data_IF_678591818235
#
_entry.id   IF_678591818235
#
_cell.length_a   1.000
_cell.length_b   1.000
_cell.length_c   1.000
_cell.angle_alpha   90.00
_cell.angle_beta   90.00
_cell.angle_gamma   90.00
#
_symmetry.space_group_name_H-M   'P 1'
#
loop_
_entity.id
_entity.type
_entity.pdbx_description
1 polymer ?
#
# COMPACT_ATOMS: atom_id res chain seq x y z
N UNK A 1 26.02 -23.69 -2.61
CA UNK A 1 25.60 -22.44 -3.61
C UNK A 1 24.92 -21.15 -3.37
N UNK A 2 23.90 -21.70 -2.66
CA UNK A 2 22.96 -20.20 -1.97
C UNK A 2 23.77 -19.69 -0.76
N UNK A 3 24.17 -20.35 0.38
CA UNK A 3 25.03 -19.87 1.75
C UNK A 3 26.59 -19.45 0.80
N UNK A 4 27.01 -19.59 -0.34
CA UNK A 4 27.93 -19.01 -1.03
C UNK A 4 27.76 -18.13 -1.74
N UNK A 5 26.66 -17.74 -2.39
CA UNK A 5 26.32 -16.22 -3.13
C UNK A 5 25.73 -15.50 -1.84
N UNK A 6 25.29 -15.99 -0.40
CA UNK A 6 24.95 -14.99 0.89
C UNK A 6 25.94 -14.38 1.30
N UNK A 7 27.29 -15.09 1.18
CA UNK A 7 28.19 -14.99 1.92
C UNK A 7 29.34 -13.99 0.79
N UNK A 8 29.17 -13.99 -0.08
CA UNK A 8 29.84 -13.19 -1.18
C UNK A 8 28.82 -11.96 -1.31
N UNK A 9 27.76 -11.82 -1.57
CA UNK A 9 26.71 -10.81 -1.62
C UNK A 9 27.19 -9.99 0.06
N UNK A 10 27.12 -10.50 0.97
CA UNK A 10 27.50 -9.86 2.40
C UNK A 10 28.39 -9.36 2.43
N UNK A 11 29.99 -9.88 1.84
CA UNK A 11 31.43 -9.37 2.27
C UNK A 11 30.87 -7.71 1.00
N UNK A 12 30.94 -8.01 -0.03
CA UNK A 12 30.99 -6.88 -0.86
C UNK A 12 29.95 -6.21 -0.86
N UNK A 13 29.13 -5.66 -0.29
CA UNK A 13 28.27 -4.87 0.49
C UNK A 13 28.42 -4.54 1.91
N UNK A 14 29.34 -5.16 3.08
CA UNK A 14 29.21 -4.87 3.74
C UNK A 14 28.38 -4.95 4.68
N UNK A 15 27.91 -6.15 5.28
CA UNK A 15 26.63 -6.38 5.54
C UNK A 15 26.90 -6.70 7.18
N UNK A 16 25.42 -6.53 8.26
CA UNK A 16 25.58 -6.92 9.12
C UNK A 16 25.68 -8.19 9.56
N UNK A 17 26.52 -9.29 10.55
CA UNK A 17 26.03 -10.25 10.97
C UNK A 17 24.36 -10.91 11.29
N UNK A 18 23.74 -10.34 11.85
CA UNK A 18 22.39 -9.91 12.20
C UNK A 18 21.45 -10.76 10.56
N UNK A 19 21.53 -9.84 9.52
CA UNK A 19 20.90 -10.17 8.44
C UNK A 19 21.53 -11.49 7.81
N UNK A 20 22.77 -11.50 8.04
CA UNK A 20 23.70 -13.04 7.63
C UNK A 20 22.69 -14.23 7.76
N UNK A 21 22.78 -14.42 9.06
CA UNK A 21 21.95 -15.29 10.20
C UNK A 21 20.65 -15.73 9.42
N UNK A 22 19.69 -14.27 8.98
CA UNK A 22 18.51 -14.56 8.42
C UNK A 22 18.37 -15.48 6.92
N UNK A 23 19.06 -14.84 6.15
CA UNK A 23 19.57 -15.19 4.73
C UNK A 23 19.90 -16.84 4.70
N UNK A 24 20.31 -17.30 5.74
CA UNK A 24 21.74 -18.55 5.86
C UNK A 24 19.82 -19.34 6.35
N UNK A 25 19.04 -18.93 7.02
CA UNK A 25 18.31 -20.29 7.46
C UNK A 25 17.05 -20.33 6.03
N UNK A 26 16.91 -19.57 4.76
CA UNK A 26 16.15 -20.00 3.85
C UNK A 26 16.43 -21.16 3.14
N UNK A 27 14.97 -22.08 2.72
CA UNK A 27 15.60 -23.55 2.34
C UNK A 27 14.80 -23.81 1.60
N UNK A 28 13.57 -23.08 0.88
CA UNK A 28 12.85 -23.16 -0.11
C UNK A 28 13.40 -21.97 -1.39
N UNK A 29 13.47 -22.72 -2.49
CA UNK A 29 13.80 -22.08 -3.58
C UNK A 29 12.80 -20.50 -3.81
N UNK A 30 12.04 -20.60 -3.18
CA UNK A 30 10.93 -18.92 -3.73
C UNK A 30 11.53 -18.32 -2.60
N UNK A 31 11.68 -18.78 -1.24
CA UNK A 31 12.36 -18.01 0.02
C UNK A 31 13.97 -17.16 -0.65
N UNK A 32 14.54 -18.23 -1.36
CA UNK A 32 16.28 -17.82 -1.87
C UNK A 32 15.70 -16.76 -2.95
N UNK A 33 14.75 -16.70 -3.86
CA UNK A 33 14.55 -15.48 -5.00
C UNK A 33 14.30 -14.55 -4.02
N UNK A 34 12.88 -14.59 -3.14
CA UNK A 34 12.00 -13.60 -2.50
C UNK A 34 13.34 -12.50 -1.52
N UNK A 35 13.99 -13.27 -1.17
CA UNK A 35 15.67 -12.95 -0.32
C UNK A 35 16.66 -11.97 -1.28
N UNK A 36 16.55 -12.73 -2.66
CA UNK A 36 17.62 -12.31 -3.61
C UNK A 36 17.23 -10.86 -3.92
N UNK A 37 15.72 -10.77 -4.23
CA UNK A 37 14.77 -9.40 -4.53
C UNK A 37 14.96 -8.09 -3.70
N UNK A 38 14.54 -8.96 -2.32
CA UNK A 38 14.62 -7.82 -1.45
C UNK A 38 16.34 -7.11 -1.01
N UNK A 39 17.58 -8.12 -1.44
CA UNK A 39 18.50 -7.83 -1.40
C UNK A 39 18.96 -6.85 -2.29
N UNK A 40 18.68 -7.14 -3.42
CA UNK A 40 19.25 -6.24 -4.71
C UNK A 40 18.56 -5.12 -4.98
N UNK A 41 16.95 -4.71 -4.52
CA UNK A 41 16.11 -3.96 -4.51
C UNK A 41 16.76 -2.95 -3.41
N UNK A 42 16.81 -3.38 -2.37
CA UNK A 42 16.70 -2.52 -1.14
C UNK A 42 18.04 -1.95 -1.27
N UNK A 43 19.00 -2.73 -1.95
CA UNK A 43 20.94 -1.54 -1.83
C UNK A 43 20.86 -0.90 -3.14
N UNK A 44 19.89 -1.48 -4.63
CA UNK A 44 19.91 0.00 -5.37
C UNK A 44 19.36 1.12 -5.03
N UNK A 45 18.48 0.71 -4.16
CA UNK A 45 17.41 1.95 -3.59
C UNK A 45 18.02 3.31 -3.55
N UNK A 46 19.65 3.27 -2.84
CA UNK A 46 19.64 4.94 -2.88
C UNK A 46 20.23 5.07 -3.79
N UNK A 47 20.87 4.87 -5.02
CA UNK A 47 21.23 4.88 -6.26
C UNK A 47 19.75 5.28 -6.95
N UNK A 48 18.72 4.74 -6.78
CA UNK A 48 17.66 4.63 -8.20
C UNK A 48 16.73 5.85 -7.72
N UNK A 49 16.15 5.51 -6.13
CA UNK A 49 15.42 6.42 -5.53
C UNK A 49 15.69 8.22 -6.02
N UNK A 50 16.26 8.93 -6.07
CA UNK A 50 16.57 9.73 -6.39
C UNK A 50 15.96 10.50 -7.63
N UNK A 51 16.71 9.47 -8.72
CA UNK A 51 16.64 9.26 -9.76
C UNK A 51 15.20 9.40 -10.55
N UNK A 52 13.68 8.77 -9.54
CA UNK A 52 12.82 8.08 -10.04
C UNK A 52 11.95 9.85 -9.00
N UNK A 53 12.38 9.49 -7.95
CA UNK A 53 12.04 11.17 -7.87
C UNK A 53 11.56 12.10 -8.74
N UNK A 54 13.07 12.59 -9.59
CA UNK A 54 12.95 13.06 -10.63
C UNK A 54 12.40 13.21 -11.79
N UNK A 55 12.05 11.37 -11.82
CA UNK A 55 11.21 11.14 -13.45
C UNK A 55 9.85 11.05 -12.65
N UNK A 56 9.03 10.86 -11.34
CA UNK A 56 7.95 11.15 -10.91
C UNK A 56 7.12 12.45 -10.25
N UNK A 57 8.40 13.09 -9.91
CA UNK A 57 8.10 15.08 -9.33
C UNK A 57 6.93 15.28 -10.08
N UNK A 58 6.71 15.62 -11.31
CA UNK A 58 5.76 16.17 -11.61
C UNK A 58 4.43 15.41 -11.62
N UNK A 59 4.00 14.53 -11.78
CA UNK A 59 2.76 13.29 -11.29
C UNK A 59 2.73 13.37 -9.88
N UNK A 60 3.75 13.28 -9.18
CA UNK A 60 3.49 13.52 -7.76
C UNK A 60 2.98 14.58 -7.21
N UNK A 61 3.25 15.81 -7.99
CA UNK A 61 2.64 17.01 -7.37
C UNK A 61 1.46 17.57 -8.01
N UNK A 62 1.15 16.60 -9.29
CA UNK A 62 -0.26 16.89 -9.36
C UNK A 62 -1.55 16.22 -9.05
N UNK A 63 -1.07 14.74 -8.17
CA UNK A 63 -1.57 14.14 -7.64
C UNK A 63 -2.24 14.44 -6.04
N UNK A 64 -0.63 15.29 -6.04
CA UNK A 64 -0.68 16.40 -4.57
C UNK A 64 -2.04 17.55 -4.64
N UNK A 65 -2.01 18.19 -5.81
CA UNK A 65 -3.14 19.08 -6.17
C UNK A 65 -4.56 18.40 -6.18
N UNK A 66 -4.47 17.46 -6.79
CA UNK A 66 -5.72 16.75 -6.86
C UNK A 66 -6.25 16.20 -5.42
N UNK A 67 -5.56 15.58 -4.64
CA UNK A 67 -5.86 15.08 -3.27
C UNK A 67 -6.41 16.53 -2.42
N UNK A 68 -5.38 17.48 -2.76
CA UNK A 68 -6.19 18.64 -2.04
C UNK A 68 -7.52 19.72 -2.18
N UNK A 69 -8.19 19.15 -3.97
CA UNK A 69 -9.37 19.27 -4.07
C UNK A 69 -10.16 18.02 -4.00
N UNK A 70 -9.56 17.18 -3.65
CA UNK A 70 -10.46 16.03 -3.02
C UNK A 70 -11.19 16.65 -1.74
N UNK A 71 -10.15 16.74 -0.89
CA UNK A 71 -10.23 16.91 0.50
C UNK A 71 -11.47 17.99 0.43
N UNK A 72 -11.05 19.09 0.02
CA UNK A 72 -11.75 20.22 -0.04
C UNK A 72 -13.33 20.26 -0.74
N UNK A 73 -13.32 19.30 -1.85
CA UNK A 73 -15.21 18.61 -2.04
C UNK A 73 -15.57 18.10 -0.83
N UNK A 74 -15.24 17.09 -0.98
CA UNK A 74 -15.42 16.09 0.25
C UNK A 74 -15.94 16.54 1.50
N UNK A 75 -15.21 17.42 2.22
CA UNK A 75 -15.54 18.46 3.13
C UNK A 75 -16.92 19.36 2.71
N UNK A 76 -17.19 20.09 1.87
CA UNK A 76 -18.22 20.21 1.25
C UNK A 76 -19.35 19.54 1.42
N UNK A 77 -19.35 18.24 1.10
CA UNK A 77 -20.67 17.02 0.38
C UNK A 77 -20.94 17.02 2.41
N UNK A 78 -19.81 16.96 3.08
CA UNK A 78 -19.88 16.13 4.57
C UNK A 78 -20.35 17.13 5.63
N UNK A 79 -20.21 19.17 5.29
CA UNK A 79 -21.04 19.66 5.84
C UNK A 79 -22.35 19.73 5.03
N UNK A 80 -22.72 19.51 4.68
CA UNK A 80 -24.33 19.55 4.08
C UNK A 80 -25.21 18.10 4.25
N UNK A 81 -24.02 16.80 4.45
CA UNK A 81 -24.81 15.53 5.15
C UNK A 81 -24.20 15.02 6.15
N UNK A 82 -24.93 15.08 7.70
CA UNK A 82 -24.00 14.79 8.92
C UNK A 82 -23.94 13.66 8.78
N UNK A 83 -22.33 13.47 7.86
CA UNK A 83 -21.86 11.85 7.86
C UNK A 83 -20.73 11.84 8.75
N UNK A 84 -20.71 10.95 9.88
CA UNK A 84 -20.03 10.21 10.57
C UNK A 84 -18.54 9.70 10.21
N UNK A 85 -17.90 10.47 9.55
CA UNK A 85 -16.60 9.86 8.48
C UNK A 85 -15.84 9.64 9.97
N UNK A 86 -15.75 8.87 11.01
CA UNK A 86 -15.39 8.46 11.78
C UNK A 86 -13.65 8.07 11.61
N UNK A 87 -13.12 8.70 11.98
CA UNK A 87 -11.02 8.73 12.14
C UNK A 87 -10.82 7.75 12.27
N UNK A 88 -11.31 6.16 11.81
CA UNK A 88 -11.10 4.50 12.31
C UNK A 88 -9.61 4.10 11.66
N UNK A 89 -9.07 4.73 10.66
CA UNK A 89 -8.25 4.37 9.47
C UNK A 89 -6.91 4.93 10.17
N UNK A 90 -6.84 4.78 11.70
CA UNK A 90 -5.40 5.22 11.97
C UNK A 90 -4.14 3.89 11.74
N UNK A 91 -4.28 2.51 11.69
CA UNK A 91 -3.70 1.69 11.55
C UNK A 91 -3.40 2.04 10.47
N UNK A 92 -4.45 1.85 9.21
CA UNK A 92 -4.31 1.51 8.12
C UNK A 92 -3.29 2.91 7.61
N UNK A 93 -2.97 3.97 7.86
CA UNK A 93 -2.31 4.93 7.75
C UNK A 93 -1.16 4.74 8.03
N UNK A 94 -1.01 4.52 9.36
CA UNK A 94 0.32 4.41 9.83
C UNK A 94 1.09 3.86 8.94
N UNK A 95 0.32 2.24 8.87
CA UNK A 95 1.41 1.10 7.95
C UNK A 95 1.30 1.68 6.63
N UNK A 96 0.22 2.64 5.81
CA UNK A 96 0.99 3.02 4.64
C UNK A 96 2.11 3.57 4.21
N UNK A 97 2.25 5.00 5.51
CA UNK A 97 3.25 5.88 5.55
C UNK A 97 4.25 4.82 6.07
N UNK A 98 4.87 3.71 6.06
CA UNK A 98 6.02 3.09 6.30
C UNK A 98 6.40 2.91 4.27
N UNK A 99 5.76 3.24 3.86
CA UNK A 99 6.38 3.13 2.08
C UNK A 99 7.93 4.13 2.50
N UNK A 100 7.55 4.96 2.45
CA UNK A 100 8.84 5.95 2.50
C UNK A 100 10.37 5.20 3.45
N UNK A 101 10.27 4.26 4.14
CA UNK A 101 11.08 3.79 4.96
C UNK A 101 11.43 2.12 4.42
N UNK A 102 10.46 1.61 3.80
CA UNK A 102 10.99 0.57 3.44
C UNK A 102 11.87 0.64 1.68
N UNK A 103 12.93 0.10 1.48
CA UNK A 103 13.74 0.05 -0.25
C UNK A 103 13.35 -0.93 -0.62
N UNK A 104 13.14 -2.42 -0.24
CA UNK A 104 12.43 -3.03 -1.31
C UNK A 104 11.21 -2.96 -1.96
N UNK A 105 11.04 -3.61 -3.37
CA UNK A 105 10.25 -3.26 -3.98
C UNK A 105 8.42 -3.86 -3.20
N UNK A 106 9.31 -5.30 -2.80
CA UNK A 106 8.42 -6.49 -2.53
C UNK A 106 8.23 -5.72 -1.05
N UNK A 107 8.95 -5.33 -0.40
CA UNK A 107 8.14 -4.94 1.20
C UNK A 107 7.36 -3.91 0.95
N UNK A 108 7.70 -2.91 0.41
CA UNK A 108 6.96 -1.82 -0.07
C UNK A 108 5.36 -2.16 -1.06
N UNK A 109 5.52 -3.47 -1.42
CA UNK A 109 4.17 -4.21 -2.39
C UNK A 109 3.21 -4.77 -0.68
N UNK A 110 3.96 -5.65 0.13
CA UNK A 110 3.27 -6.05 1.24
C UNK A 110 2.36 -4.68 2.12
N UNK A 111 3.58 -3.95 2.74
CA UNK A 111 2.85 -2.75 2.91
C UNK A 111 1.26 -2.52 2.60
N UNK A 112 1.44 -2.52 1.34
CA UNK A 112 0.29 -1.65 0.17
C UNK A 112 -0.87 -3.19 0.73
N UNK A 113 -0.36 -4.16 0.92
CA UNK A 113 -1.16 -4.91 1.47
C UNK A 113 -1.67 -5.22 2.77
N UNK A 114 -1.11 -5.18 3.35
CA UNK A 114 -1.31 -4.59 5.18
C UNK A 114 -1.74 -3.56 5.51
N UNK A 115 -1.74 -2.30 4.31
CA UNK A 115 -2.84 -1.54 4.60
C UNK A 115 -3.89 -1.70 4.26
N UNK A 116 -4.23 -2.41 3.14
CA UNK A 116 -5.74 -2.96 2.41
C UNK A 116 -6.19 -3.90 3.43
N UNK A 117 -5.64 -5.03 4.33
CA UNK A 117 -5.97 -5.83 5.24
C UNK A 117 -6.82 -5.09 6.75
N UNK A 118 -5.70 -3.60 6.81
CA UNK A 118 -5.83 -2.90 8.01
C UNK A 118 -7.51 -2.34 7.87
N UNK A 119 -7.39 -1.93 6.58
CA UNK A 119 -8.56 -1.37 5.88
C UNK A 119 -9.72 -1.82 5.79
N UNK A 120 -9.98 -3.36 5.32
CA UNK A 120 -10.77 -4.53 5.51
C UNK A 120 -11.12 -4.55 6.60
N UNK A 121 -10.39 -4.96 7.86
CA UNK A 121 -11.08 -4.63 8.99
C UNK A 121 -11.77 -4.04 9.63
N UNK A 122 -10.99 -2.26 9.86
CA UNK A 122 -11.81 -1.06 9.84
C UNK A 122 -13.43 -1.17 9.28
N UNK A 123 -13.64 -1.70 8.08
CA UNK A 123 -14.71 -1.52 6.90
C UNK A 123 -15.63 -2.54 7.70
N UNK A 124 -15.02 -4.31 7.86
CA UNK A 124 -16.26 -4.75 8.89
C UNK A 124 -16.84 -4.63 9.91
N UNK A 125 -15.71 -3.96 11.05
CA UNK A 125 -15.74 -3.75 12.05
C UNK A 125 -17.40 -2.69 12.00
N UNK A 126 -17.11 -1.27 11.42
CA UNK A 126 -18.15 -0.57 11.03
C UNK A 126 -19.44 -1.00 10.50
N UNK A 127 -19.60 -1.62 9.71
CA UNK A 127 -20.56 -2.32 9.30
C UNK A 127 -21.29 -4.02 10.17
N UNK A 128 -20.48 -4.04 11.11
CA UNK A 128 -20.88 -4.96 12.42
C UNK A 128 -21.73 -3.82 13.69
N UNK A 129 -21.08 -2.42 13.42
CA UNK A 129 -21.70 -1.57 14.52
C UNK A 129 -22.81 -0.98 14.14
N UNK A 130 -23.06 -0.75 13.06
CA UNK A 130 -24.09 -0.68 12.09
C UNK A 130 -25.63 -1.20 12.30
N UNK A 131 -25.12 -2.74 12.09
CA UNK A 131 -25.98 -3.66 12.24
C UNK A 131 -26.57 -3.61 13.78
N UNK A 132 -25.76 -3.44 14.79
CA UNK A 132 -26.45 -3.73 16.46
C UNK A 132 -27.31 -2.86 16.87
N UNK A 133 -27.38 -1.26 16.32
CA UNK A 133 -28.40 -0.35 16.65
C UNK A 133 -29.61 -1.09 16.26
N UNK A 134 -30.29 -1.46 16.85
CA UNK A 134 -32.06 -1.46 16.74
C UNK A 134 -33.25 -2.66 16.63
N UNK A 135 -32.26 -3.94 15.67
CA UNK A 135 -33.19 -4.57 15.70
C UNK A 135 -32.86 -5.97 15.27
N UNK A 136 -32.93 -6.77 16.49
CA UNK A 136 -32.55 -8.13 16.80
C UNK A 136 -32.62 -9.24 15.54
N UNK A 137 -31.28 -8.97 15.15
CA UNK A 137 -31.46 -10.01 13.63
C UNK A 137 -30.37 -11.09 13.95
N UNK A 138 -31.78 -12.39 14.13
CA UNK A 138 -30.44 -14.15 14.41
C UNK A 138 -29.67 -13.14 13.18
N UNK A 139 -28.50 -13.49 13.63
CA UNK A 139 -26.95 -13.81 12.88
C UNK A 139 -27.09 -14.96 12.17
N UNK A 140 -27.41 -14.77 10.99
CA UNK A 140 -27.07 -15.82 10.24
C UNK A 140 -25.79 -15.67 9.53
N UNK A 141 -24.99 -16.82 8.96
CA UNK A 141 -23.72 -16.42 8.30
C UNK A 141 -23.48 -16.11 6.88
N UNK A 142 -24.09 -14.94 6.96
CA UNK A 142 -24.10 -13.98 5.47
C UNK A 142 -24.36 -12.20 5.82
N UNK A 143 -23.03 -12.09 6.24
CA UNK A 143 -22.28 -10.91 6.47
C UNK A 143 -21.80 -10.84 4.85
N UNK A 144 -22.72 -10.08 3.99
CA UNK A 144 -22.36 -9.46 2.55
C UNK A 144 -20.99 -9.36 2.48
N UNK A 145 -20.01 -9.77 1.94
CA UNK A 145 -18.48 -9.30 1.57
C UNK A 145 -18.41 -7.81 1.08
N UNK A 146 -17.28 -7.52 1.82
CA UNK A 146 -17.42 -5.77 1.25
C UNK A 146 -16.79 -6.40 -0.30
N UNK A 147 -17.62 -4.94 -1.13
CA UNK A 147 -17.66 -4.58 -2.85
C UNK A 147 -16.39 -4.29 -3.05
N UNK A 148 -15.69 -4.50 -3.97
CA UNK A 148 -14.38 -3.58 -4.40
C UNK A 148 -14.99 -2.21 -4.81
N UNK A 149 -15.34 -2.28 -4.56
CA UNK A 149 -16.27 -0.36 -5.33
C UNK A 149 -16.27 0.01 -3.51
N UNK A 150 -16.89 -0.61 -2.79
CA UNK A 150 -16.50 0.13 -1.68
C UNK A 150 -15.28 0.27 -0.79
N UNK A 151 -14.20 -1.04 -1.12
CA UNK A 151 -13.06 -1.25 -0.77
C UNK A 151 -12.05 -0.39 -1.79
N UNK A 152 -12.28 0.03 -3.08
CA UNK A 152 -11.83 1.19 -3.96
C UNK A 152 -11.76 2.44 -3.14
N UNK A 153 -13.31 3.01 -2.78
CA UNK A 153 -13.40 4.40 -2.41
C UNK A 153 -13.05 4.43 -1.07
N UNK A 154 -12.77 3.11 -0.13
CA UNK A 154 -12.37 3.64 1.33
C UNK A 154 -10.83 3.67 0.88
N UNK A 155 -10.01 3.09 0.06
CA UNK A 155 -8.39 3.11 -0.07
C UNK A 155 -8.23 4.71 -0.95
N UNK A 156 -8.97 5.17 -1.58
CA UNK A 156 -8.44 6.92 -2.10
C UNK A 156 -9.00 6.99 -0.90
N UNK A 157 -10.21 7.29 0.19
CA UNK A 157 -10.11 8.17 0.80
C UNK A 157 -9.00 8.20 1.89
N UNK A 158 -8.27 6.60 2.74
CA UNK A 158 -7.15 6.76 3.07
C UNK A 158 -5.72 7.48 2.23
N UNK A 159 -5.69 7.22 1.08
CA UNK A 159 -4.63 8.17 0.39
C UNK A 159 -4.82 9.37 0.32
N UNK A 160 -5.93 9.81 0.32
CA UNK A 160 -6.50 11.63 0.60
C UNK A 160 -6.07 11.23 2.07
N UNK A 161 -6.26 10.73 3.03
CA UNK A 161 -5.89 11.23 4.71
C UNK A 161 -4.16 11.38 4.27
N UNK A 162 -3.81 10.38 4.02
CA UNK A 162 -1.89 9.53 4.53
C UNK A 162 -0.92 11.36 4.49
N UNK A 163 -1.59 12.19 3.31
CA UNK A 163 -0.51 13.50 3.31
C UNK A 163 0.67 13.33 2.58
N UNK A 164 0.89 11.70 2.08
CA UNK A 164 1.95 11.25 1.53
C UNK A 164 2.37 11.97 -0.09
N UNK A 165 3.84 12.48 0.19
CA UNK A 165 3.80 13.23 -1.10
C UNK A 165 4.53 12.62 -2.49
N UNK A 166 5.27 11.41 -2.51
CA UNK A 166 5.86 10.57 -2.95
C UNK A 166 5.00 8.86 -3.66
N UNK A 167 3.80 9.11 -3.56
CA UNK A 167 3.01 8.23 -3.71
C UNK A 167 3.04 7.52 -5.59
N UNK A 168 2.97 8.25 -6.57
CA UNK A 168 3.37 7.55 -7.69
C UNK A 168 4.88 7.28 -7.83
N UNK A 169 6.10 7.79 -7.18
CA UNK A 169 6.92 7.18 -7.10
C UNK A 169 6.97 5.92 -6.63
N UNK A 170 6.59 5.67 -5.16
CA UNK A 170 6.50 4.83 -4.97
C UNK A 170 5.73 3.35 -5.73
N UNK A 171 4.39 3.61 -6.19
CA UNK A 171 4.27 2.86 -7.15
C UNK A 171 5.05 2.31 -8.51
N UNK A 172 5.46 3.22 -8.99
CA UNK A 172 6.71 3.23 -9.98
C UNK A 172 7.66 2.29 -9.51
N UNK A 173 8.47 2.57 -8.44
CA UNK A 173 9.40 1.73 -7.90
C UNK A 173 8.50 0.47 -7.63
N UNK A 174 7.47 -0.03 -7.31
CA UNK A 174 7.43 -1.05 -6.82
C UNK A 174 7.04 -1.83 -8.39
N UNK A 175 6.09 -1.29 -9.53
CA UNK A 175 6.25 -1.82 -10.67
C UNK A 175 7.89 -2.34 -11.65
N UNK A 176 8.37 -1.58 -11.10
CA UNK A 176 9.77 -1.20 -12.06
C UNK A 176 10.77 -2.35 -11.58
N UNK A 177 10.82 -2.36 -10.43
CA UNK A 177 12.08 -3.47 -9.79
C UNK A 177 11.33 -4.20 -8.84
N UNK A 178 9.99 -4.62 -9.08
CA UNK A 178 9.68 -6.00 -8.72
C UNK A 178 10.51 -7.35 -9.59
N UNK A 179 11.27 -8.10 -9.67
CA UNK A 179 11.60 -9.23 -9.94
C UNK A 179 10.80 -10.22 -10.49
N UNK A 180 10.30 -10.59 -8.88
CA UNK A 180 9.48 -11.65 -8.95
C UNK A 180 7.67 -11.78 -9.50
N UNK A 181 7.45 -12.60 -9.75
CA UNK A 181 5.66 -12.00 -9.63
C UNK A 181 5.17 -11.77 -8.42
N UNK A 182 4.34 -10.91 -8.02
CA UNK A 182 3.90 -10.85 -6.82
C UNK A 182 2.75 -12.13 -6.65
N UNK A 183 2.54 -12.40 -5.38
CA UNK A 183 1.48 -13.79 -4.78
C UNK A 183 0.16 -12.40 -5.07
N UNK A 184 -0.74 -13.44 -5.45
CA UNK A 184 -1.92 -12.74 -6.17
C UNK A 184 -2.85 -11.79 -5.27
N UNK A 185 -2.64 -12.05 -4.24
CA UNK A 185 -3.09 -11.25 -2.90
C UNK A 185 -2.09 -9.80 -2.73
N UNK A 186 -0.92 -10.28 -2.54
CA UNK A 186 0.05 -9.49 -2.46
C UNK A 186 -0.58 -7.66 -4.03
N UNK A 187 -0.92 -8.35 -5.12
CA UNK A 187 -0.95 -8.07 -6.19
C UNK A 187 -2.31 -7.49 -6.76
N UNK A 188 -3.39 -8.14 -5.92
CA UNK A 188 -4.69 -7.80 -6.11
C UNK A 188 -4.42 -6.03 -5.27
N UNK A 189 -3.89 -5.82 -4.11
CA UNK A 189 -3.76 -4.60 -3.22
C UNK A 189 -2.52 -3.75 -3.44
N UNK A 190 -1.88 -4.07 -4.76
CA UNK A 190 -1.09 -2.93 -5.41
C UNK A 190 -1.37 -2.71 -6.05
N UNK A 191 -2.51 -3.54 -7.23
CA UNK A 191 -3.65 -3.37 -8.27
C UNK A 191 -4.83 -2.25 -7.94
N UNK A 192 -5.26 -2.16 -6.44
CA UNK A 192 -6.27 -1.15 -6.03
C UNK A 192 -5.35 0.10 -5.36
N UNK A 193 -4.17 -0.43 -5.10
CA UNK A 193 -3.17 1.10 -4.98
C UNK A 193 -3.08 1.90 -6.33
N UNK A 194 -2.74 1.28 -7.14
CA UNK A 194 -2.74 1.92 -8.59
C UNK A 194 -3.75 2.36 -8.78
N UNK A 195 -4.99 1.61 -8.85
CA UNK A 195 -6.79 2.17 -9.58
C UNK A 195 -6.72 3.24 -8.86
N UNK A 196 -6.29 3.13 -6.92
CA UNK A 196 -6.96 4.44 -6.44
C UNK A 196 -6.23 6.26 -7.22
N UNK A 197 -4.93 5.69 -7.17
CA UNK A 197 -3.57 6.63 -7.60
C UNK A 197 -4.38 7.06 -9.18
N UNK A 198 -4.88 6.42 -10.33
CA UNK A 198 -5.16 6.61 -11.44
C UNK A 198 -6.81 7.49 -11.35
N UNK A 199 -7.51 6.53 -10.09
CA UNK A 199 -8.70 7.35 -10.00
C UNK A 199 -8.58 9.22 -9.56
N UNK A 200 -7.36 9.21 -8.63
CA UNK A 200 -7.79 10.31 -8.15
C UNK A 200 -6.82 11.67 -9.52
N UNK A 201 -6.13 10.87 -10.43
CA UNK A 201 -5.70 11.48 -11.63
C UNK A 201 -6.57 11.82 -12.60
N UNK A 202 -7.34 10.58 -13.55
CA UNK A 202 -8.20 10.72 -14.39
C UNK A 202 -10.05 12.15 -14.55
N UNK A 203 -9.76 12.94 -13.33
CA UNK A 203 -10.81 13.66 -13.11
C UNK A 203 -12.53 13.09 -13.69
N UNK A 204 -12.41 11.91 -13.65
CA UNK A 204 -13.64 11.59 -14.28
C UNK A 204 -15.01 11.69 -12.75
N UNK A 205 -14.83 12.59 -12.34
CA UNK A 205 -15.69 13.18 -10.93
C UNK A 205 -17.08 14.42 -11.49
N UNK A 206 -16.92 14.71 -12.56
CA UNK A 206 -17.26 16.18 -13.15
C UNK A 206 -18.59 15.35 -14.11
N UNK A 207 -18.89 13.69 -14.49
CA UNK A 207 -19.86 13.27 -15.16
C UNK A 207 -20.92 12.80 -14.66
N UNK A 208 -21.12 12.71 -13.04
CA UNK A 208 -22.14 12.43 -12.42
C UNK A 208 -22.99 13.35 -11.62
#
# INVERSE_FOLDING_TARGET
LWITFVNEACQILNIDSSRKQHYEQLTTRQDIELASEIFITGNVYTKNWPAILTHTEIKDDQLCQEIVKYRRKTAILSSTAASTKVDNNTQALAELKKLDYLKSSHEKATCIRTTLDLLLATMMQQQQQLCGSGITVKYTKNQQPIAADETLTSFIDLLTQSDMKNIVAHEYYIITFKFLHLPQDIDYAVTTFRASIEYLYEKKFLSL
#
